data_IF_673071052104
#
_entry.id   IF_673071052104
#
_cell.length_a   1.000
_cell.length_b   1.000
_cell.length_c   1.000
_cell.angle_alpha   90.00
_cell.angle_beta   90.00
_cell.angle_gamma   90.00
#
_symmetry.space_group_name_H-M   'P 1'
#
loop_
_entity.id
_entity.type
_entity.pdbx_description
1 polymer ?
#
# COMPACT_ATOMS: atom_id res chain seq x y z
N UNK A 1 5.92 10.62 -14.28
CA UNK A 1 5.50 9.78 -13.59
C UNK A 1 6.50 8.70 -13.81
N UNK A 2 6.60 7.91 -12.63
CA UNK A 2 7.58 6.56 -12.46
C UNK A 2 6.38 5.29 -12.37
N UNK A 3 7.18 4.12 -13.28
CA UNK A 3 6.77 2.39 -13.05
C UNK A 3 7.69 1.93 -12.39
N UNK A 4 6.57 1.07 -11.69
CA UNK A 4 6.93 -0.04 -10.59
C UNK A 4 6.24 -1.06 -11.02
N UNK A 5 7.22 -2.16 -10.99
CA UNK A 5 6.96 -3.99 -11.37
C UNK A 5 7.65 -4.29 -9.96
N UNK A 6 7.33 -5.81 -10.03
CA UNK A 6 7.81 -6.61 -8.58
C UNK A 6 9.01 -6.57 -8.68
N UNK A 7 9.83 -6.55 -9.41
CA UNK A 7 11.25 -6.53 -9.33
C UNK A 7 11.89 -5.39 -8.35
N UNK A 8 11.09 -4.46 -8.26
CA UNK A 8 11.42 -3.31 -7.71
C UNK A 8 11.07 -3.10 -5.78
N UNK A 9 9.70 -4.01 -5.47
CA UNK A 9 9.91 -4.71 -4.36
C UNK A 9 8.46 -4.88 -4.53
N UNK A 10 8.21 -6.42 -3.48
CA UNK A 10 6.36 -6.16 -3.34
C UNK A 10 5.17 -5.73 -2.83
N UNK A 11 5.98 -5.13 -1.87
CA UNK A 11 4.89 -4.21 -0.84
C UNK A 11 5.64 -2.60 -0.82
N UNK A 12 4.43 -1.57 -1.16
CA UNK A 12 4.93 -0.49 -1.25
C UNK A 12 3.66 0.47 -0.60
N UNK A 13 4.50 2.12 -0.29
CA UNK A 13 3.44 2.97 0.38
C UNK A 13 4.09 3.82 -0.76
N UNK A 14 2.65 4.34 -1.33
CA UNK A 14 2.76 5.71 -1.89
C UNK A 14 2.19 6.97 -1.01
N UNK A 15 3.51 7.86 -1.40
CA UNK A 15 3.51 9.52 -0.72
C UNK A 15 3.12 10.65 -1.40
N UNK A 16 2.21 11.08 -1.01
CA UNK A 16 2.02 12.34 -1.83
C UNK A 16 3.82 13.51 -1.88
N UNK A 17 3.76 13.63 -2.80
CA UNK A 17 5.44 14.40 -3.21
C UNK A 17 5.53 15.84 -2.69
N UNK A 18 4.25 16.61 -2.35
CA UNK A 18 3.92 18.17 -1.96
C UNK A 18 3.80 17.78 -0.17
N UNK A 19 3.32 16.53 0.21
CA UNK A 19 2.87 17.06 1.60
C UNK A 19 3.72 16.19 2.31
N UNK A 20 4.18 14.55 2.02
CA UNK A 20 4.73 13.86 2.50
C UNK A 20 3.68 12.70 3.05
N UNK A 21 2.34 12.58 3.53
CA UNK A 21 1.44 12.37 3.64
C UNK A 21 1.68 10.60 2.98
N UNK A 22 1.15 9.70 3.41
CA UNK A 22 0.60 8.60 2.89
C UNK A 22 -0.67 8.21 2.23
N UNK A 23 -0.71 8.35 0.72
CA UNK A 23 -2.22 8.10 0.45
C UNK A 23 -2.07 6.68 0.26
N UNK A 24 -1.59 5.77 -0.05
CA UNK A 24 -2.22 4.39 -0.25
C UNK A 24 -0.86 3.39 -0.02
N UNK A 25 -1.61 2.08 0.34
CA UNK A 25 -0.22 1.36 0.45
C UNK A 25 -0.59 0.04 -0.15
N UNK A 26 -0.31 -1.18 -1.14
CA UNK A 26 -0.68 -1.68 -2.00
C UNK A 26 0.65 -2.68 -2.31
N UNK A 27 0.19 -3.93 -2.65
CA UNK A 27 0.92 -4.77 -3.08
C UNK A 27 1.31 -5.33 -5.06
N UNK A 28 2.67 -5.12 -5.30
CA UNK A 28 2.79 -5.97 -6.56
C UNK A 28 2.80 -7.45 -6.96
N UNK A 29 2.52 -7.72 -8.26
CA UNK A 29 2.84 -9.26 -8.72
C UNK A 29 3.01 -9.20 -10.05
N UNK A 30 3.42 -10.39 -10.64
CA UNK A 30 3.67 -10.46 -11.71
C UNK A 30 3.38 -10.12 -12.50
N UNK A 31 1.54 -9.50 -12.15
CA UNK A 31 0.55 -9.50 -13.63
C UNK A 31 0.66 -8.08 -13.38
N UNK A 32 0.70 -7.17 -12.38
CA UNK A 32 0.33 -5.61 -12.45
C UNK A 32 1.27 -4.74 -12.19
N UNK A 33 1.29 -3.54 -12.53
CA UNK A 33 2.49 -2.54 -12.46
C UNK A 33 1.74 -1.12 -11.82
N UNK A 34 2.37 -0.24 -11.01
CA UNK A 34 1.74 0.91 -10.51
C UNK A 34 2.84 2.43 -11.40
N UNK A 35 1.79 2.69 -11.53
CA UNK A 35 2.27 4.10 -12.45
C UNK A 35 2.08 5.26 -11.27
N UNK A 36 2.60 6.21 -11.14
CA UNK A 36 1.92 6.86 -10.26
C UNK A 36 3.43 8.52 -10.09
N UNK A 37 3.09 9.51 -10.26
CA UNK A 37 3.66 10.83 -10.32
C UNK A 37 3.94 11.02 -8.55
N UNK A 38 3.67 10.24 -7.93
CA UNK A 38 4.00 10.53 -6.39
C UNK A 38 5.28 9.73 -5.86
N UNK A 39 5.78 10.28 -4.79
CA UNK A 39 7.01 9.08 -4.49
C UNK A 39 6.37 7.75 -4.13
N UNK A 40 6.93 6.66 -4.10
CA UNK A 40 6.81 5.28 -3.63
C UNK A 40 8.16 5.07 -2.94
N UNK A 41 8.06 4.29 -1.96
CA UNK A 41 8.66 3.77 -0.79
C UNK A 41 8.54 1.92 -0.62
N UNK A 42 9.33 1.40 -0.98
CA UNK A 42 9.00 -0.22 -1.09
C UNK A 42 9.33 -0.68 0.74
N UNK A 43 8.55 -1.48 1.38
CA UNK A 43 8.38 -1.58 2.43
C UNK A 43 8.61 -3.40 2.87
N UNK A 44 8.38 -4.28 3.94
CA UNK A 44 8.71 -5.14 4.12
C UNK A 44 7.41 -5.38 4.32
N UNK A 45 6.80 -6.78 4.68
CA UNK A 45 5.41 -7.36 4.60
C UNK A 45 5.10 -7.40 5.99
N UNK A 46 6.00 -7.48 7.07
CA UNK A 46 5.63 -6.75 8.19
C UNK A 46 4.96 -5.55 8.49
N UNK A 47 5.68 -4.61 7.83
CA UNK A 47 5.43 -3.18 8.02
C UNK A 47 3.96 -3.12 7.46
N UNK A 48 3.47 -4.08 5.84
CA UNK A 48 2.54 -3.58 5.44
C UNK A 48 1.51 -4.40 6.02
N UNK A 49 1.36 -5.10 6.61
CA UNK A 49 0.56 -6.41 7.58
C UNK A 49 0.25 -5.05 8.98
N UNK A 50 0.99 -5.10 9.21
CA UNK A 50 1.33 -3.83 10.70
C UNK A 50 0.04 -2.26 10.21
N UNK A 51 0.63 -1.60 9.07
CA UNK A 51 -0.28 -0.60 8.67
C UNK A 51 -0.98 0.00 7.86
N UNK A 52 -1.04 -1.67 7.07
CA UNK A 52 -2.31 -1.69 5.58
C UNK A 52 -3.80 -0.64 6.36
N UNK A 53 -4.52 -0.18 5.63
CA UNK A 53 -6.04 -0.28 6.02
C UNK A 53 -6.62 -1.60 6.04
N UNK A 54 -6.99 -2.42 7.81
CA UNK A 54 -7.89 -3.13 7.70
C UNK A 54 -9.12 -2.62 7.08
N UNK A 55 -9.83 -3.61 6.44
CA UNK A 55 -11.33 -3.19 6.94
C UNK A 55 -11.40 -3.71 7.99
N UNK A 56 -12.32 -2.47 8.97
CA UNK A 56 -13.05 -2.80 10.34
C UNK A 56 -13.52 -3.63 10.17
N UNK A 57 -13.36 -4.80 10.86
CA UNK A 57 -13.37 -6.02 11.58
C UNK A 57 -15.22 -5.88 11.54
N UNK A 58 -16.13 -6.28 10.54
CA UNK A 58 -17.23 -6.00 11.06
C UNK A 58 -17.72 -6.90 12.54
N UNK A 59 -17.81 -5.99 13.44
CA UNK A 59 -17.71 -5.90 14.72
C UNK A 59 -18.91 -6.64 15.10
N UNK A 60 -18.54 -8.34 15.37
CA UNK A 60 -20.27 -9.17 15.50
C UNK A 60 -21.10 -8.77 16.00
N UNK A 61 -22.50 -8.03 15.20
CA UNK A 61 -23.22 -7.42 15.27
C UNK A 61 -23.80 -8.49 16.68
N UNK A 62 -23.30 -7.68 17.98
CA UNK A 62 -24.03 -8.38 18.89
C UNK A 62 -25.47 -8.66 18.86
N UNK A 63 -26.22 -10.47 18.28
CA UNK A 63 -27.25 -10.35 18.71
C UNK A 63 -27.70 -10.57 19.84
N UNK A 64 -27.95 -9.31 20.40
CA UNK A 64 -29.19 -9.25 22.15
C UNK A 64 -30.61 -10.30 21.14
#
# INVERSE_FOLDING_TARGET
MTDYTITDGQFYKVIDKDTGAVITMGELSDTNTLSTIHNVEFISEEQYEAERPKPEALSETKMI
#
